data_IF_372232394893
#
_entry.id   IF_372232394893
#
_cell.length_a   1.000
_cell.length_b   1.000
_cell.length_c   1.000
_cell.angle_alpha   90.00
_cell.angle_beta   90.00
_cell.angle_gamma   90.00
#
_symmetry.space_group_name_H-M   'P 1'
#
loop_
_entity.id
_entity.type
_entity.pdbx_description
1 polymer ?
#
# COMPACT_ATOMS: atom_id res chain seq x y z
N UNK A 1 0.24 -19.58 26.23
CA UNK A 1 1.30 -18.63 26.04
C UNK A 1 1.91 -18.49 24.44
N UNK A 2 1.34 -17.63 23.73
CA UNK A 2 2.36 -18.10 22.07
C UNK A 2 3.08 -18.06 22.38
N UNK A 3 3.05 -19.08 21.32
CA UNK A 3 4.44 -19.93 20.87
C UNK A 3 5.17 -19.12 19.74
N UNK A 4 6.69 -18.58 20.43
CA UNK A 4 7.65 -17.69 19.47
C UNK A 4 8.00 -18.73 18.53
N UNK A 5 9.12 -18.39 17.17
CA UNK A 5 9.64 -19.25 16.78
C UNK A 5 10.98 -19.60 17.11
N UNK A 6 11.46 -20.53 17.16
CA UNK A 6 12.95 -20.69 17.28
C UNK A 6 13.51 -20.03 16.65
N UNK A 7 14.47 -19.52 16.85
CA UNK A 7 15.45 -18.54 16.21
C UNK A 7 16.69 -19.59 15.32
N UNK A 8 17.12 -19.28 14.00
CA UNK A 8 18.14 -19.64 13.34
C UNK A 8 19.18 -20.47 14.41
N UNK A 9 19.11 -20.62 15.80
CA UNK A 9 20.12 -20.79 16.77
C UNK A 9 19.04 -21.95 17.98
N UNK A 10 17.86 -22.39 17.68
CA UNK A 10 17.22 -22.42 18.45
C UNK A 10 16.80 -22.08 19.68
N UNK A 11 16.95 -20.99 19.78
CA UNK A 11 16.16 -20.20 20.73
C UNK A 11 14.87 -20.06 20.60
N UNK A 12 13.78 -21.15 21.31
CA UNK A 12 12.43 -20.32 21.53
C UNK A 12 11.92 -19.69 22.38
N UNK A 13 11.58 -18.44 22.67
CA UNK A 13 11.05 -17.21 23.33
C UNK A 13 11.91 -16.62 23.08
N UNK A 14 12.40 -15.63 23.17
CA UNK A 14 13.61 -14.37 23.12
C UNK A 14 12.89 -13.26 21.66
N UNK A 15 12.65 -11.92 22.04
CA UNK A 15 12.03 -11.08 21.49
C UNK A 15 13.34 -10.37 20.61
N UNK A 16 13.96 -10.38 20.01
CA UNK A 16 15.56 -9.49 19.63
C UNK A 16 14.90 -8.28 18.68
N UNK A 17 15.45 -7.27 19.37
CA UNK A 17 15.30 -6.03 18.31
C UNK A 17 16.77 -5.99 17.49
N UNK A 18 16.08 -5.73 15.89
CA UNK A 18 17.28 -5.66 15.05
C UNK A 18 17.34 -4.06 15.02
N UNK A 19 19.02 -3.79 15.10
CA UNK A 19 19.52 -2.23 15.29
C UNK A 19 19.33 -2.08 13.86
N UNK A 20 18.73 -1.09 12.90
CA UNK A 20 18.47 -1.01 11.62
C UNK A 20 19.99 0.37 11.50
N UNK A 21 19.94 1.26 12.37
CA UNK A 21 21.40 2.18 11.91
C UNK A 21 22.74 1.77 11.53
N UNK A 22 22.85 0.17 11.13
CA UNK A 22 23.80 -0.53 10.86
C UNK A 22 23.69 -1.17 9.43
N UNK A 23 22.92 -0.99 8.91
CA UNK A 23 22.72 -1.84 7.47
C UNK A 23 22.55 -1.59 6.06
N UNK A 24 23.38 -2.45 5.14
CA UNK A 24 22.60 -2.67 4.12
C UNK A 24 22.00 -4.17 3.51
N UNK A 25 22.00 -4.80 2.54
CA UNK A 25 20.67 -5.66 2.86
C UNK A 25 20.91 -7.01 3.13
N UNK A 26 22.62 -7.57 3.24
CA UNK A 26 23.01 -8.71 3.34
C UNK A 26 24.56 -8.97 4.29
N UNK A 27 24.48 -8.24 5.47
CA UNK A 27 25.31 -8.15 6.79
C UNK A 27 24.42 -9.44 7.89
N UNK A 28 24.96 -10.45 8.15
CA UNK A 28 25.19 -11.18 9.62
C UNK A 28 24.78 -9.93 10.93
N UNK A 29 24.42 -10.17 11.51
CA UNK A 29 24.34 -9.01 12.49
C UNK A 29 24.92 -9.60 13.58
N UNK A 30 26.59 -9.48 13.95
CA UNK A 30 27.30 -9.89 14.93
C UNK A 30 27.73 -9.02 15.48
N UNK A 31 26.88 -7.78 16.03
CA UNK A 31 27.75 -7.25 17.28
C UNK A 31 26.54 -6.58 17.87
N UNK A 32 25.81 -7.27 19.20
CA UNK A 32 24.89 -6.72 19.73
C UNK A 32 23.55 -6.83 19.67
N UNK A 33 23.12 -7.66 19.14
CA UNK A 33 21.67 -7.95 19.41
C UNK A 33 21.11 -7.75 21.34
N UNK A 34 20.73 -6.97 20.85
CA UNK A 34 19.29 -6.28 22.04
C UNK A 34 18.59 -7.36 22.34
N UNK A 35 18.00 -8.32 22.90
CA UNK A 35 16.56 -8.95 23.03
C UNK A 35 16.05 -8.98 24.54
N UNK A 36 14.75 -9.27 24.84
CA UNK A 36 13.76 -9.46 25.66
C UNK A 36 13.12 -10.59 25.93
N UNK A 37 12.85 -10.69 27.29
CA UNK A 37 12.11 -11.23 27.53
C UNK A 37 10.45 -11.25 27.19
N UNK A 38 9.72 -12.94 27.08
CA UNK A 38 8.40 -12.45 26.71
C UNK A 38 7.88 -12.26 27.78
N UNK A 39 7.01 -11.49 27.86
CA UNK A 39 6.05 -11.21 28.85
C UNK A 39 5.40 -12.10 29.21
N UNK A 40 5.34 -12.20 31.11
CA UNK A 40 5.14 -12.94 32.06
C UNK A 40 4.34 -12.37 33.14
N UNK A 41 3.11 -12.47 33.58
CA UNK A 41 2.81 -11.77 35.19
C UNK A 41 2.50 -12.29 35.97
N UNK A 42 3.82 -13.46 36.08
CA UNK A 42 4.45 -14.31 37.74
C UNK A 42 5.28 -13.12 37.99
N UNK A 43 5.35 -13.09 39.42
CA UNK A 43 6.56 -12.04 39.87
C UNK A 43 7.61 -13.13 40.11
N UNK A 44 7.48 -14.40 40.42
CA UNK A 44 8.40 -15.09 40.49
C UNK A 44 8.72 -15.43 39.49
N UNK A 45 8.68 -15.55 38.38
CA UNK A 45 9.51 -15.51 37.10
C UNK A 45 9.65 -14.78 36.31
N UNK A 46 9.62 -13.29 36.85
CA UNK A 46 9.88 -12.25 36.44
C UNK A 46 11.38 -11.90 37.34
N UNK A 47 11.51 -12.18 38.73
CA UNK A 47 12.65 -12.10 39.52
C UNK A 47 13.72 -13.20 39.17
N UNK A 48 13.26 -14.58 38.92
CA UNK A 48 14.44 -15.16 38.12
C UNK A 48 14.73 -14.44 37.12
N UNK A 49 14.30 -14.06 36.05
CA UNK A 49 14.28 -13.49 35.17
C UNK A 49 15.98 -11.87 35.27
N UNK A 50 15.25 -11.50 36.20
CA UNK A 50 16.66 -10.46 36.79
C UNK A 50 17.28 -10.78 37.21
N UNK A 51 16.99 -11.71 38.13
CA UNK A 51 18.59 -12.26 38.77
C UNK A 51 19.70 -13.07 37.36
N UNK A 52 19.44 -14.05 36.60
CA UNK A 52 19.71 -14.18 35.62
C UNK A 52 20.37 -13.15 34.98
N UNK A 53 19.46 -11.69 34.41
CA UNK A 53 20.57 -10.89 34.05
C UNK A 53 21.77 -10.12 34.65
N UNK A 54 21.44 -10.15 36.02
CA UNK A 54 22.71 -9.86 37.27
C UNK A 54 23.61 -11.14 37.55
N UNK A 55 23.28 -11.85 36.81
CA UNK A 55 24.49 -13.40 36.72
C UNK A 55 25.31 -13.12 35.91
N UNK A 56 24.53 -12.66 34.81
CA UNK A 56 25.44 -12.58 33.27
C UNK A 56 26.22 -11.50 33.25
N UNK A 57 26.14 -10.75 34.07
CA UNK A 57 26.46 -9.19 33.94
C UNK A 57 28.05 -9.56 35.52
N UNK A 58 27.76 -11.01 35.58
CA UNK A 58 28.83 -11.63 36.92
C UNK A 58 28.45 -10.76 38.50
N UNK A 59 27.14 -10.52 38.93
CA UNK A 59 26.84 -10.25 40.10
C UNK A 59 26.14 -11.49 40.67
N UNK A 60 26.53 -12.36 41.67
CA UNK A 60 25.96 -13.55 42.23
C UNK A 60 24.66 -13.23 43.21
N UNK A 61 24.51 -11.99 44.10
CA UNK A 61 23.97 -11.70 44.65
C UNK A 61 23.54 -10.79 45.05
N UNK A 62 22.50 -10.19 43.75
CA UNK A 62 22.26 -9.10 43.49
C UNK A 62 21.23 -7.91 44.53
N UNK A 63 21.17 -7.39 44.92
CA UNK A 63 20.06 -6.19 45.35
C UNK A 63 18.66 -6.06 44.38
N UNK A 64 17.97 -5.29 45.37
CA UNK A 64 16.81 -5.25 44.21
C UNK A 64 17.12 -3.56 43.15
N UNK A 65 17.71 -3.00 43.94
CA UNK A 65 18.10 -1.53 43.15
C UNK A 65 19.19 -2.45 41.85
N UNK A 66 20.21 -3.43 42.13
CA UNK A 66 21.02 -3.85 40.77
C UNK A 66 19.81 -4.59 39.88
N UNK A 67 18.84 -5.45 40.47
CA UNK A 67 18.33 -5.82 39.41
C UNK A 67 17.14 -5.04 38.96
N UNK A 68 16.86 -4.06 39.10
CA UNK A 68 15.87 -3.03 38.16
C UNK A 68 16.54 -2.55 37.33
N UNK A 69 18.00 -1.93 37.31
CA UNK A 69 18.86 -1.24 36.52
C UNK A 69 19.60 -2.38 35.70
N UNK A 70 19.59 -3.80 35.91
CA UNK A 70 19.77 -4.13 35.06
C UNK A 70 19.09 -5.58 34.35
N UNK A 71 18.12 -5.43 34.67
CA UNK A 71 16.87 -5.98 34.08
C UNK A 71 16.63 -5.58 32.33
N UNK A 72 16.48 -6.59 31.35
CA UNK A 72 16.49 -5.80 30.21
C UNK A 72 15.46 -5.72 29.90
N UNK A 73 13.77 -6.16 30.56
CA UNK A 73 12.83 -6.00 30.69
C UNK A 73 11.91 -7.08 29.51
N UNK A 74 10.84 -6.93 29.13
CA UNK A 74 9.66 -8.16 28.99
C UNK A 74 8.78 -7.41 28.01
N UNK A 75 8.81 -8.09 26.71
CA UNK A 75 7.92 -8.00 25.45
C UNK A 75 6.56 -8.71 25.46
N UNK A 76 5.49 -8.11 25.53
CA UNK A 76 4.36 -8.60 24.90
C UNK A 76 4.21 -8.39 23.65
N UNK A 77 4.03 -9.90 22.92
CA UNK A 77 3.09 -9.52 21.33
C UNK A 77 1.87 -9.99 21.36
N UNK A 78 1.25 -9.40 20.92
CA UNK A 78 -0.21 -9.37 20.96
C UNK A 78 -0.41 -10.14 19.28
N UNK A 79 -0.59 -11.37 19.34
CA UNK A 79 -0.75 -12.19 18.36
C UNK A 79 -2.45 -12.47 18.48
N UNK A 80 -2.80 -11.55 16.74
CA UNK A 80 -4.53 -11.55 16.51
C UNK A 80 -4.81 -13.04 15.48
N UNK A 81 -3.91 -13.81 14.91
CA UNK A 81 -3.82 -15.28 14.38
C UNK A 81 -3.16 -16.07 15.50
N UNK A 82 -3.55 -16.69 16.49
CA UNK A 82 -2.56 -17.53 17.21
C UNK A 82 -2.52 -18.97 16.37
N UNK A 83 -2.96 -18.90 15.35
CA UNK A 83 -2.57 -20.86 14.67
C UNK A 83 -1.10 -20.31 14.11
N UNK A 84 -0.67 -19.11 13.65
CA UNK A 84 0.34 -18.62 13.22
C UNK A 84 1.58 -18.13 14.41
N UNK A 85 2.94 -18.64 14.33
CA UNK A 85 3.84 -17.78 15.48
C UNK A 85 3.56 -16.21 14.90
N UNK A 86 4.11 -15.52 13.81
CA UNK A 86 3.47 -14.23 13.43
C UNK A 86 2.42 -13.82 13.38
N UNK A 87 1.76 -12.92 13.61
CA UNK A 87 0.25 -12.15 13.13
C UNK A 87 -0.02 -12.51 11.39
N UNK A 88 -0.73 -13.08 10.86
CA UNK A 88 -0.87 -12.62 9.51
C UNK A 88 -1.25 -11.26 9.10
N UNK A 89 -1.44 -10.80 8.65
CA UNK A 89 -1.64 -9.22 7.93
C UNK A 89 -3.05 -9.15 7.53
N UNK A 90 -3.77 -8.86 7.55
CA UNK A 90 -5.12 -8.50 6.78
C UNK A 90 -4.80 -8.62 5.33
N UNK A 91 -4.13 -7.81 4.78
CA UNK A 91 -3.68 -7.73 3.43
C UNK A 91 -3.25 -9.12 2.67
N UNK A 92 -2.91 -10.36 3.78
CA UNK A 92 -2.33 -11.20 3.00
C UNK A 92 -3.47 -12.40 2.03
N UNK A 93 -4.74 -12.26 2.31
CA UNK A 93 -6.07 -12.91 1.60
C UNK A 93 -5.73 -11.91 0.07
N UNK A 94 -5.07 -10.73 0.13
CA UNK A 94 -5.38 -9.75 -0.91
C UNK A 94 -4.13 -9.43 -1.59
N UNK A 95 -3.49 -9.56 -1.35
CA UNK A 95 -1.66 -9.88 -1.75
C UNK A 95 -1.65 -9.17 -2.96
N UNK A 96 -2.21 -9.90 -3.95
CA UNK A 96 -1.78 -9.98 -5.48
C UNK A 96 -2.84 -9.06 -5.73
N UNK A 97 -3.94 -8.74 -4.58
CA UNK A 97 -5.13 -7.86 -5.65
C UNK A 97 -4.09 -6.43 -5.45
N UNK A 98 -3.59 -6.04 -4.59
CA UNK A 98 -2.86 -4.77 -3.75
C UNK A 98 -1.51 -4.70 -4.86
N UNK A 99 -0.21 -5.56 -5.21
CA UNK A 99 0.17 -6.07 -6.42
C UNK A 99 -0.46 -5.71 -7.25
N UNK A 100 -1.95 -6.28 -7.83
CA UNK A 100 -2.22 -5.72 -9.57
C UNK A 100 -2.45 -4.29 -9.00
N UNK A 101 -3.50 -3.83 -8.23
CA UNK A 101 -3.46 -1.84 -8.02
C UNK A 101 -2.10 -1.40 -8.49
N UNK A 102 -0.97 -1.78 -7.44
CA UNK A 102 0.32 -0.92 -8.00
C UNK A 102 0.52 -0.99 -8.97
N UNK A 103 0.73 -2.10 -10.05
CA UNK A 103 1.10 -2.25 -11.75
C UNK A 103 -0.19 -1.43 -11.94
N UNK A 104 -1.33 -1.01 -12.36
CA UNK A 104 -2.46 -0.69 -13.01
C UNK A 104 -1.72 0.96 -12.76
N UNK A 105 -1.48 0.93 -11.16
CA UNK A 105 -0.80 2.42 -11.30
C UNK A 105 0.02 3.25 -11.86
N UNK A 106 0.96 2.41 -11.80
CA UNK A 106 2.52 2.39 -12.85
C UNK A 106 2.14 2.33 -14.01
N UNK A 107 1.22 1.14 -14.68
CA UNK A 107 1.08 1.46 -15.95
C UNK A 107 0.38 2.63 -16.39
N UNK A 108 -0.69 3.20 -15.42
CA UNK A 108 -1.25 4.31 -16.40
C UNK A 108 -0.80 5.01 -16.57
N UNK A 109 0.21 5.92 -15.25
CA UNK A 109 1.28 6.68 -14.73
C UNK A 109 1.93 6.94 -16.08
N UNK A 110 2.36 5.51 -16.38
CA UNK A 110 3.97 5.41 -17.60
C UNK A 110 3.18 5.76 -19.28
N UNK A 111 1.87 4.89 -19.30
CA UNK A 111 1.13 5.28 -20.87
C UNK A 111 0.82 6.93 -20.57
N UNK A 112 0.24 7.57 -19.43
CA UNK A 112 0.05 9.05 -19.61
C UNK A 112 1.82 10.02 -19.41
N UNK A 113 2.57 9.35 -19.13
CA UNK A 113 4.17 10.38 -19.48
C UNK A 113 4.54 9.74 -20.70
N UNK A 114 4.38 8.50 -21.44
CA UNK A 114 5.18 7.74 -22.53
C UNK A 114 4.57 7.19 -23.81
N UNK A 115 3.56 7.14 -23.62
CA UNK A 115 2.20 6.45 -24.82
C UNK A 115 1.97 7.53 -25.66
N UNK A 116 1.23 6.69 -26.84
CA UNK A 116 1.61 7.92 -28.02
C UNK A 116 0.23 8.50 -27.96
N UNK A 117 0.62 9.78 -27.14
CA UNK A 117 -0.68 10.35 -27.45
C UNK A 117 -1.33 10.62 -29.09
N UNK A 118 -2.62 10.98 -29.26
CA UNK A 118 -3.20 10.52 -30.63
C UNK A 118 -2.85 11.48 -31.64
N UNK A 119 -2.27 11.11 -32.55
CA UNK A 119 -1.31 11.87 -33.53
C UNK A 119 -1.65 11.60 -35.11
N UNK A 120 -1.73 12.88 -35.61
CA UNK A 120 -2.16 12.13 -36.90
C UNK A 120 -1.32 12.59 -38.25
N UNK A 121 -1.10 11.40 -38.56
CA UNK A 121 -0.09 10.95 -39.04
C UNK A 121 -0.56 11.21 -40.44
N UNK A 122 0.27 11.97 -41.83
CA UNK A 122 0.31 12.41 -42.90
C UNK A 122 1.34 11.89 -44.13
N UNK A 123 0.88 11.22 -44.70
CA UNK A 123 1.44 10.26 -45.37
C UNK A 123 1.66 10.88 -47.05
N UNK A 124 2.37 11.67 -47.56
CA UNK A 124 2.41 12.27 -49.03
C UNK A 124 3.69 11.85 -50.00
N UNK A 125 3.22 11.62 -51.55
CA UNK A 125 4.79 11.55 -51.91
C UNK A 125 5.63 12.88 -51.69
N UNK A 126 6.94 12.65 -52.11
CA UNK A 126 8.40 13.83 -51.96
C UNK A 126 8.58 13.63 -53.13
N UNK A 127 8.93 14.92 -53.69
CA UNK A 127 9.30 15.28 -54.89
C UNK A 127 10.36 15.70 -54.53
N UNK A 128 11.64 15.29 -55.03
CA UNK A 128 12.80 15.75 -54.95
C UNK A 128 13.47 17.48 -55.51
N UNK A 129 12.68 18.07 -56.42
CA UNK A 129 12.41 18.90 -57.32
C UNK A 129 11.82 20.24 -56.69
N UNK A 130 11.03 20.23 -55.53
CA UNK A 130 10.28 21.06 -54.72
C UNK A 130 10.71 21.10 -53.36
N UNK A 131 11.47 22.14 -52.96
CA UNK A 131 12.01 22.67 -51.42
C UNK A 131 11.12 22.86 -50.23
N UNK A 132 9.67 22.52 -50.36
CA UNK A 132 8.09 23.28 -50.01
C UNK A 132 8.28 22.48 -48.91
N UNK A 133 9.23 21.70 -48.32
CA UNK A 133 8.35 20.98 -46.92
C UNK A 133 8.06 21.87 -45.95
N UNK A 134 8.78 22.66 -45.64
CA UNK A 134 8.33 23.70 -44.40
C UNK A 134 7.19 24.64 -45.17
N UNK A 135 6.47 24.90 -46.24
CA UNK A 135 5.37 25.62 -46.30
C UNK A 135 4.49 24.65 -45.94
N UNK A 136 4.38 23.32 -46.49
CA UNK A 136 2.99 22.49 -46.28
C UNK A 136 3.08 21.82 -45.15
N UNK A 137 4.12 21.79 -44.17
CA UNK A 137 3.97 21.08 -42.89
C UNK A 137 3.32 22.70 -42.04
N UNK A 138 3.80 24.01 -42.30
CA UNK A 138 2.97 24.74 -41.72
C UNK A 138 1.64 24.71 -42.68
N UNK A 139 1.68 25.45 -43.65
CA UNK A 139 -0.46 24.77 -43.91
C UNK A 139 -1.18 23.75 -43.69
N UNK A 140 -0.45 22.80 -43.23
CA UNK A 140 -0.91 21.59 -42.10
C UNK A 140 -1.49 22.11 -40.56
N UNK A 141 -0.37 22.31 -39.68
CA UNK A 141 -0.08 23.00 -38.63
C UNK A 141 -0.96 24.10 -38.59
N UNK A 142 -1.03 25.05 -39.49
CA UNK A 142 -2.03 26.11 -39.30
C UNK A 142 -3.83 25.84 -39.74
N UNK A 143 -4.05 24.60 -40.70
CA UNK A 143 -5.01 24.04 -40.87
C UNK A 143 -5.81 23.02 -39.52
N UNK A 144 -4.65 22.21 -38.58
CA UNK A 144 -5.28 21.84 -37.52
C UNK A 144 -5.04 22.68 -36.64
N UNK A 145 -5.46 23.44 -36.41
CA UNK A 145 -5.83 24.94 -35.36
C UNK A 145 -4.71 25.03 -34.40
N UNK A 146 -4.32 25.80 -33.70
CA UNK A 146 -3.22 25.85 -32.86
C UNK A 146 -2.46 25.13 -31.70
N UNK A 147 -3.27 24.75 -30.86
CA UNK A 147 -3.61 23.58 -30.08
C UNK A 147 -3.23 22.70 -30.60
N UNK A 148 -3.46 22.09 -31.89
CA UNK A 148 -3.02 20.52 -32.08
C UNK A 148 -1.36 20.53 -33.61
N UNK A 149 -1.09 21.61 -33.26
CA UNK A 149 -0.01 21.55 -34.57
C UNK A 149 1.13 20.56 -33.90
N UNK A 150 0.91 20.53 -33.19
CA UNK A 150 2.75 19.75 -32.43
C UNK A 150 2.44 18.37 -32.52
N UNK A 151 1.26 17.53 -32.81
CA UNK A 151 1.34 15.88 -32.76
C UNK A 151 0.70 15.71 -34.21
N UNK A 152 1.36 16.42 -35.29
CA UNK A 152 1.27 16.32 -36.83
C UNK A 152 2.95 15.23 -36.92
N UNK A 153 2.53 13.86 -37.54
CA UNK A 153 3.89 13.62 -38.22
C UNK A 153 3.71 12.93 -39.57
N UNK A 154 5.05 13.83 -40.77
CA UNK A 154 4.26 13.32 -41.95
C UNK A 154 5.46 12.78 -42.46
N UNK A 155 4.84 11.57 -42.97
CA UNK A 155 6.01 10.36 -43.72
C UNK A 155 6.17 10.91 -45.31
N UNK A 156 7.06 10.75 -45.79
CA UNK A 156 7.43 10.85 -47.27
C UNK A 156 7.73 9.48 -48.11
N UNK A 157 7.09 9.37 -49.18
CA UNK A 157 7.72 7.95 -49.93
C UNK A 157 7.60 8.96 -51.48
N UNK A 158 8.83 8.22 -52.21
CA UNK A 158 9.33 8.20 -53.25
C UNK A 158 8.13 7.98 -54.44
N UNK A 159 7.88 8.98 -55.45
CA UNK A 159 7.10 8.74 -56.64
C UNK A 159 7.40 7.63 -57.58
N UNK A 160 6.46 7.38 -57.61
CA UNK A 160 6.78 5.95 -58.42
C UNK A 160 6.62 4.26 -57.78
N UNK A 161 6.26 4.72 -56.05
CA UNK A 161 6.77 3.20 -55.09
C UNK A 161 5.35 2.90 -55.58
N UNK A 162 3.78 3.10 -55.76
CA UNK A 162 2.70 2.07 -55.69
C UNK A 162 1.71 3.08 -57.18
N UNK A 163 1.04 2.31 -57.68
CA UNK A 163 0.17 2.60 -58.86
C UNK A 163 -1.48 3.41 -58.43
N UNK A 164 -1.31 3.29 -57.09
CA UNK A 164 -3.05 3.29 -56.40
C UNK A 164 -2.70 4.83 -55.30
N UNK A 165 -3.66 5.97 -56.19
CA UNK A 165 -3.69 7.14 -56.08
C UNK A 165 -4.71 7.65 -54.65
N UNK A 166 -5.02 6.31 -54.04
CA UNK A 166 -5.49 6.75 -52.77
C UNK A 166 -4.51 6.46 -51.37
N UNK A 167 -3.13 5.80 -52.10
CA UNK A 167 -2.05 6.14 -51.45
C UNK A 167 -1.21 7.51 -51.29
N UNK A 168 -1.34 8.33 -52.13
CA UNK A 168 -0.83 9.27 -52.81
C UNK A 168 -1.12 10.66 -51.43
N UNK A 169 -1.81 10.72 -50.87
CA UNK A 169 -2.15 11.44 -49.31
C UNK A 169 -3.10 10.74 -48.50
N UNK A 170 -2.63 10.16 -47.50
CA UNK A 170 -2.88 9.56 -46.17
C UNK A 170 -3.30 10.16 -45.32
N UNK A 171 -4.72 10.56 -44.68
CA UNK A 171 -4.21 11.24 -43.49
C UNK A 171 -4.74 10.02 -42.38
N UNK A 172 -4.18 9.24 -42.09
CA UNK A 172 -4.47 8.68 -40.30
C UNK A 172 -4.55 9.17 -39.40
N UNK A 173 -5.20 8.88 -38.40
CA UNK A 173 -5.35 9.76 -37.32
C UNK A 173 -4.94 8.02 -36.37
N UNK A 174 -3.96 8.41 -35.88
CA UNK A 174 -3.22 6.88 -34.74
C UNK A 174 -4.24 7.17 -33.09
N UNK A 175 -4.91 6.13 -33.12
CA UNK A 175 -5.81 6.48 -31.87
C UNK A 175 -4.92 6.37 -30.46
N UNK A 176 -5.36 7.40 -29.11
CA UNK A 176 -4.25 6.90 -28.16
C UNK A 176 -4.16 5.38 -27.96
N UNK A 177 -2.70 5.47 -27.32
CA UNK A 177 -2.86 3.83 -26.79
C UNK A 177 -3.07 3.84 -25.68
N UNK A 178 -3.54 4.77 -25.12
CA UNK A 178 -3.85 4.68 -23.71
C UNK A 178 -5.64 4.90 -24.00
N UNK A 179 -6.06 3.92 -23.13
CA UNK A 179 -7.64 3.55 -22.85
C UNK A 179 -7.96 3.78 -21.23
N UNK A 180 -8.64 4.20 -20.56
CA UNK A 180 -9.14 5.22 -18.98
C UNK A 180 -9.32 3.95 -18.71
N UNK A 181 -10.64 3.55 -20.06
CA UNK A 181 -11.40 2.69 -19.51
C UNK A 181 -10.95 0.69 -19.35
N UNK A 182 -9.77 0.90 -19.99
CA UNK A 182 -9.19 -0.61 -19.94
C UNK A 182 -9.02 -0.87 -18.98
N UNK A 183 -8.76 -0.65 -17.83
CA UNK A 183 -9.03 -1.47 -16.47
C UNK A 183 -9.88 -0.96 -15.27
N UNK A 184 -10.78 0.15 -15.57
CA UNK A 184 -11.80 0.73 -14.62
C UNK A 184 -12.83 -0.57 -13.93
N UNK A 185 -12.89 -1.26 -14.44
CA UNK A 185 -14.08 -2.55 -14.12
C UNK A 185 -12.99 -3.27 -13.18
N UNK A 186 -12.18 -3.31 -13.43
CA UNK A 186 -10.74 -3.96 -12.51
C UNK A 186 -10.40 -3.72 -11.56
N UNK A 187 -10.02 -2.33 -11.56
CA UNK A 187 -9.53 -1.38 -10.71
C UNK A 187 -10.94 -1.94 -9.65
N UNK A 188 -12.17 -0.92 -9.45
CA UNK A 188 -13.37 -1.00 -8.66
C UNK A 188 -13.40 -2.51 -7.87
N UNK A 189 -13.13 -3.73 -8.65
CA UNK A 189 -13.32 -4.83 -8.42
C UNK A 189 -12.45 -5.19 -7.50
N UNK A 190 -11.16 -5.08 -7.21
CA UNK A 190 -9.77 -4.95 -6.62
C UNK A 190 -10.13 -4.03 -5.49
N UNK A 191 -10.02 -3.00 -5.58
CA UNK A 191 -10.74 -2.13 -4.68
C UNK A 191 -11.80 -2.64 -3.34
N UNK A 192 -12.79 -3.26 -4.30
CA UNK A 192 -13.95 -3.50 -2.86
C UNK A 192 -13.65 -5.03 -2.63
N UNK A 193 -11.92 -6.30 -3.02
CA UNK A 193 -11.74 -7.10 -2.73
C UNK A 193 -10.75 -7.08 -1.38
N UNK A 194 -9.98 -5.84 -1.54
CA UNK A 194 -9.14 -4.97 -0.57
C UNK A 194 -9.88 -4.74 0.33
N UNK A 195 -10.78 -3.93 0.58
CA UNK A 195 -11.78 -3.40 1.48
C UNK A 195 -12.41 -4.55 2.26
N UNK A 196 -12.71 -5.31 1.70
CA UNK A 196 -13.46 -6.61 2.57
C UNK A 196 -12.43 -7.26 3.29
N UNK A 197 -11.26 -7.10 3.48
CA UNK A 197 -9.97 -8.28 3.67
C UNK A 197 -9.53 -7.19 4.73
N UNK A 198 -10.49 -5.53 5.35
CA UNK A 198 -10.08 -4.82 6.56
C UNK A 198 -11.57 -5.13 7.00
N UNK A 199 -11.64 -6.05 7.13
CA UNK A 199 -13.21 -6.15 8.14
C UNK A 199 -13.93 -5.83 7.34
N UNK A 200 -14.60 -5.86 6.06
CA UNK A 200 -15.81 -5.21 5.56
C UNK A 200 -15.86 -3.78 5.63
N UNK A 201 -14.42 -3.19 5.55
CA UNK A 201 -15.32 -1.44 5.56
C UNK A 201 -16.69 -1.29 4.46
N UNK A 202 -17.06 -0.48 5.12
CA UNK A 202 -18.42 -0.28 4.00
C UNK A 202 -17.69 1.12 2.85
N UNK A 203 -17.79 1.12 1.79
CA UNK A 203 -17.67 1.74 0.32
C UNK A 203 -17.80 3.05 0.66
N UNK A 204 -18.90 3.59 1.85
CA UNK A 204 -19.34 4.84 1.76
C UNK A 204 -18.60 5.80 3.05
N UNK A 205 -17.15 5.11 3.29
CA UNK A 205 -16.21 5.50 4.87
C UNK A 205 -14.86 5.30 4.27
N UNK A 206 -14.88 4.84 2.92
CA UNK A 206 -13.33 5.00 2.24
C UNK A 206 -13.75 5.76 0.74
N UNK A 207 -14.67 5.25 0.29
CA UNK A 207 -14.89 6.19 -1.33
C UNK A 207 -15.76 7.50 -1.17
N UNK A 208 -15.51 8.56 -1.62
CA UNK A 208 -16.77 9.76 -1.47
C UNK A 208 -17.50 9.31 -3.37
N UNK A 209 -17.77 8.08 -3.23
CA UNK A 209 -18.57 7.82 -4.72
C UNK A 209 -19.12 8.98 -5.25
N UNK A 210 -19.18 8.82 -6.65
CA UNK A 210 -19.81 9.84 -7.53
C UNK A 210 -21.11 9.78 -7.45
N UNK A 211 -21.66 10.62 -6.70
CA UNK A 211 -22.88 10.86 -6.04
C UNK A 211 -22.84 10.50 -4.53
N UNK A 212 -22.63 9.72 -3.64
CA UNK A 212 -22.18 9.23 -2.67
C UNK A 212 -21.74 10.52 -1.38
N UNK A 213 -21.26 11.01 -1.67
CA UNK A 213 -21.14 12.57 -0.43
C UNK A 213 -21.93 13.37 -0.20
N UNK A 214 -23.15 14.09 -1.23
CA UNK A 214 -24.77 13.79 -1.40
C UNK A 214 -25.73 12.90 -1.07
N UNK A 215 -25.68 11.49 -1.20
CA UNK A 215 -26.45 10.71 -1.18
C UNK A 215 -26.81 9.91 -0.03
N UNK A 216 -25.72 9.75 1.05
CA UNK A 216 -25.96 8.95 1.96
C UNK A 216 -26.12 10.11 3.21
N UNK A 217 -27.99 9.63 3.39
CA UNK A 217 -28.45 10.51 4.92
C UNK A 217 -27.74 10.28 5.78
N UNK A 218 -27.46 11.13 6.78
CA UNK A 218 -26.37 11.42 7.84
C UNK A 218 -26.98 9.88 9.10
N UNK A 219 -28.08 9.06 8.76
CA UNK A 219 -28.52 8.36 9.49
C UNK A 219 -27.71 6.90 8.90
N UNK A 220 -27.64 7.03 7.27
CA UNK A 220 -27.36 5.74 6.91
C UNK A 220 -25.45 5.52 7.25
N UNK A 221 -25.00 6.92 7.21
CA UNK A 221 -23.69 7.56 7.37
C UNK A 221 -23.21 6.35 9.06
N UNK A 222 -23.86 6.66 9.88
CA UNK A 222 -23.94 6.68 11.11
C UNK A 222 -24.04 4.98 11.14
N UNK A 223 -25.03 4.30 10.44
CA UNK A 223 -25.45 3.01 10.35
C UNK A 223 -24.18 2.08 9.68
N UNK A 224 -23.36 2.84 9.03
CA UNK A 224 -22.19 2.21 8.03
C UNK A 224 -21.25 2.48 9.38
N UNK A 225 -20.71 3.54 10.44
CA UNK A 225 -19.86 3.64 11.00
C UNK A 225 -19.81 2.17 11.91
N UNK A 226 -21.50 2.31 12.74
CA UNK A 226 -21.69 1.64 13.15
C UNK A 226 -21.73 -0.61 13.22
N UNK A 227 -21.58 -0.40 12.34
CA UNK A 227 -21.48 -2.13 11.26
C UNK A 227 -20.27 -2.05 11.41
N UNK A 228 -19.14 -1.15 10.76
CA UNK A 228 -17.58 -1.54 10.92
C UNK A 228 -16.99 -1.48 11.95
N UNK A 229 -18.16 -0.43 13.43
CA UNK A 229 -17.50 -0.90 14.56
C UNK A 229 -17.70 -2.26 14.88
N UNK A 230 -18.84 -2.98 14.69
CA UNK A 230 -19.12 -4.37 14.95
C UNK A 230 -18.24 -5.38 14.35
N UNK A 231 -17.86 -4.89 13.42
CA UNK A 231 -17.03 -6.20 12.78
C UNK A 231 -15.49 -6.03 12.97
N UNK A 232 -15.32 -5.00 14.08
CA UNK A 232 -13.96 -4.79 14.71
C UNK A 232 -14.51 -5.20 16.24
N UNK A 233 -15.26 -5.69 16.82
CA UNK A 233 -15.37 -5.60 17.84
C UNK A 233 -14.36 -6.72 18.51
N UNK A 234 -14.18 -7.83 17.91
CA UNK A 234 -12.85 -9.14 18.65
C UNK A 234 -11.82 -8.45 18.49
N UNK A 235 -10.69 -7.32 17.51
CA UNK A 235 -9.80 -6.58 17.57
C UNK A 235 -10.06 -5.70 19.60
N UNK A 236 -11.17 -5.54 19.43
CA UNK A 236 -10.97 -4.30 20.25
C UNK A 236 -10.96 -5.27 21.67
N UNK A 237 -12.02 -6.12 21.75
CA UNK A 237 -11.90 -6.88 23.14
C UNK A 237 -10.25 -7.68 23.40
N UNK A 238 -9.80 -8.26 22.75
CA UNK A 238 -8.69 -8.48 22.41
C UNK A 238 -7.30 -7.31 22.99
N UNK A 239 -7.25 -6.21 22.88
CA UNK A 239 -6.76 -5.28 22.84
C UNK A 239 -7.39 -4.89 24.10
N UNK A 240 -8.07 -4.63 24.71
CA UNK A 240 -8.89 -4.36 26.41
C UNK A 240 -8.17 -5.16 26.79
N UNK A 241 -8.45 -6.53 26.42
CA UNK A 241 -8.07 -7.63 27.71
C UNK A 241 -6.91 -7.61 27.80
N UNK A 242 -5.75 -7.44 26.66
CA UNK A 242 -4.34 -7.10 26.69
C UNK A 242 -3.63 -5.88 27.40
N UNK A 243 -4.39 -4.64 27.64
CA UNK A 243 -3.84 -3.49 28.51
C UNK A 243 -4.25 -4.33 29.86
N UNK A 244 -5.69 -4.54 30.25
CA UNK A 244 -6.25 -4.94 31.06
C UNK A 244 -5.10 -6.18 32.22
N UNK A 245 -4.68 -7.16 31.21
CA UNK A 245 -3.01 -7.80 31.97
C UNK A 245 -2.15 -7.27 32.06
N UNK A 246 -1.88 -5.93 31.63
CA UNK A 246 -0.67 -5.02 31.73
C UNK A 246 -0.87 -4.00 33.01
N UNK A 247 -2.08 -4.03 33.64
CA UNK A 247 -2.69 -3.19 34.73
C UNK A 247 -3.41 -2.16 34.19
N UNK A 248 -3.18 -1.79 33.06
CA UNK A 248 -4.87 -0.83 32.51
C UNK A 248 -5.57 -0.86 32.30
N UNK A 249 -6.55 -0.23 32.44
CA UNK A 249 -7.86 -0.31 32.48
C UNK A 249 -8.58 0.70 31.11
N UNK A 250 -9.06 -0.02 30.02
CA UNK A 250 -8.61 0.34 28.97
C UNK A 250 -10.21 0.10 28.30
N UNK A 251 -11.10 0.69 28.35
CA UNK A 251 -12.13 0.15 27.53
C UNK A 251 -12.52 1.39 26.12
N UNK A 252 -12.68 0.38 24.87
CA UNK A 252 -13.28 1.54 23.59
C UNK A 252 -14.38 1.86 24.23
N UNK A 253 -15.00 3.00 23.75
CA UNK A 253 -16.13 3.54 23.47
C UNK A 253 -16.43 3.63 22.27
N UNK A 254 -17.93 3.14 21.70
CA UNK A 254 -18.55 3.14 20.52
C UNK A 254 -18.55 4.60 20.19
N UNK A 255 -18.61 4.92 18.95
CA UNK A 255 -19.09 6.06 18.17
C UNK A 255 -20.15 7.13 18.74
N UNK A 256 -20.01 7.61 19.88
CA UNK A 256 -21.86 8.32 20.56
C UNK A 256 -21.90 9.50 19.96
N UNK A 257 -22.64 9.52 19.09
CA UNK A 257 -23.28 11.17 18.64
C UNK A 257 -24.37 10.82 19.41
N UNK A 258 -24.59 11.77 20.69
CA UNK A 258 -25.15 12.15 21.15
C UNK A 258 -26.01 13.03 20.51
N UNK A 259 -27.10 13.38 20.01
CA UNK A 259 -28.62 13.73 19.12
C UNK A 259 -28.04 15.50 19.44
N UNK A 260 -27.27 15.96 20.22
CA UNK A 260 -26.76 17.30 20.82
C UNK A 260 -25.50 17.59 19.84
N UNK A 261 -24.61 16.99 18.92
CA UNK A 261 -24.05 17.49 18.25
C UNK A 261 -22.14 17.81 18.84
N UNK A 262 -22.12 17.35 19.72
CA UNK A 262 -20.97 17.98 20.47
C UNK A 262 -19.79 16.77 20.52
N UNK A 263 -18.62 16.70 19.75
CA UNK A 263 -17.18 15.86 19.80
C UNK A 263 -16.85 15.54 21.25
#
# INVERSE_FOLDING_TARGET
MAKSKEDDNGYSGRFYRLDIKEKGLFSNVEDKTQWYYPFNDDKDIVKSQMIADCKAIGIEEPTLAEMIKHQRGQVLYLNMTPKYIYALPLIDSVYNDCDTEFRLSLYNNTQTRRGFLGQTVIVRYFDEDNDDDTEFENKIKNSLGAENSSNVLTIDVPLGATDDLNRAFVVKQLEPQFDDKLFSSLEKSIEKRIMKAFNNIPEGLVTSGDGALFGVNAETFNQMKMFYWEQNERERRKLESTFKTLGYEVQFQPFNIDSNGSL
#
